data_IF_326613638030
#
_entry.id   IF_326613638030
#
_cell.length_a   1.000
_cell.length_b   1.000
_cell.length_c   1.000
_cell.angle_alpha   90.00
_cell.angle_beta   90.00
_cell.angle_gamma   90.00
#
_symmetry.space_group_name_H-M   'P 1'
#
loop_
_entity.id
_entity.type
_entity.pdbx_description
1 polymer ?
#
# COMPACT_ATOMS: atom_id res chain seq x y z
N UNK A 1 5.54 -59.57 15.81
CA UNK A 1 4.65 -59.37 14.80
C UNK A 1 4.95 -58.52 14.00
N UNK A 2 5.64 -58.86 12.50
CA UNK A 2 5.59 -57.99 12.00
C UNK A 2 4.55 -57.79 11.25
N UNK A 3 3.88 -56.17 11.31
CA UNK A 3 2.64 -55.80 10.42
C UNK A 3 2.93 -56.04 8.78
N UNK A 4 3.23 -56.91 8.13
CA UNK A 4 3.12 -56.71 6.54
C UNK A 4 2.27 -55.96 5.78
N UNK A 5 1.14 -56.02 6.56
CA UNK A 5 -0.67 -54.94 5.50
C UNK A 5 0.00 -53.82 5.88
N UNK A 6 0.54 -53.53 6.92
CA UNK A 6 0.66 -51.48 7.68
C UNK A 6 1.91 -51.24 7.45
N UNK A 7 2.85 -50.38 7.05
CA UNK A 7 4.31 -49.99 7.33
C UNK A 7 3.85 -48.51 7.98
N UNK A 8 3.88 -48.45 9.55
CA UNK A 8 3.64 -47.57 10.14
C UNK A 8 4.70 -46.67 10.00
N UNK A 9 6.09 -46.89 9.97
CA UNK A 9 7.36 -46.29 9.93
C UNK A 9 7.26 -45.56 8.57
N UNK A 10 6.94 -46.51 7.22
CA UNK A 10 7.02 -45.24 5.78
C UNK A 10 5.61 -44.53 6.14
N UNK A 11 4.44 -44.57 6.81
CA UNK A 11 3.43 -43.54 7.26
C UNK A 11 4.10 -42.69 7.70
N UNK A 12 4.49 -42.55 8.89
CA UNK A 12 5.21 -41.72 9.56
C UNK A 12 6.42 -41.05 8.82
N UNK A 13 6.80 -41.13 7.96
CA UNK A 13 8.07 -41.12 7.31
C UNK A 13 7.15 -39.93 5.98
N UNK A 14 6.29 -40.40 5.68
CA UNK A 14 5.04 -39.87 4.21
C UNK A 14 4.63 -38.43 5.13
N UNK A 15 4.35 -38.94 6.35
CA UNK A 15 3.37 -37.53 7.28
C UNK A 15 4.06 -36.59 7.71
N UNK A 16 5.78 -36.71 8.23
CA UNK A 16 6.26 -35.96 8.24
C UNK A 16 6.70 -35.14 6.98
N UNK A 17 6.87 -35.97 5.56
CA UNK A 17 7.73 -35.31 4.30
C UNK A 17 6.09 -34.75 4.17
N UNK A 18 4.96 -34.81 4.39
CA UNK A 18 3.93 -34.10 3.86
C UNK A 18 3.68 -33.04 4.21
N UNK A 19 4.62 -32.57 6.05
CA UNK A 19 4.09 -31.60 6.55
C UNK A 19 5.34 -30.29 6.35
N UNK A 20 6.48 -31.01 5.73
CA UNK A 20 7.57 -30.40 5.76
C UNK A 20 7.58 -29.92 3.88
N UNK A 21 6.78 -30.50 2.93
CA UNK A 21 6.49 -29.78 1.89
C UNK A 21 5.89 -28.36 1.48
N UNK A 22 4.28 -28.80 2.62
CA UNK A 22 3.30 -27.63 3.23
C UNK A 22 3.98 -26.70 3.44
N UNK A 23 5.14 -27.16 4.64
CA UNK A 23 5.64 -25.47 4.77
C UNK A 23 6.40 -24.83 4.26
N UNK A 24 7.59 -25.74 3.66
CA UNK A 24 8.48 -24.94 2.27
C UNK A 24 7.77 -24.58 1.45
N UNK A 25 6.40 -25.01 0.79
CA UNK A 25 5.71 -23.73 0.00
C UNK A 25 5.17 -23.13 0.42
N UNK A 26 5.05 -22.85 2.05
CA UNK A 26 4.44 -21.76 2.59
C UNK A 26 5.75 -20.47 2.65
N UNK A 27 6.77 -21.12 3.22
CA UNK A 27 8.12 -20.26 2.87
C UNK A 27 8.18 -19.59 1.46
N UNK A 28 8.55 -20.73 0.24
CA UNK A 28 8.28 -20.19 -0.98
C UNK A 28 7.63 -18.97 -1.72
N UNK A 29 5.97 -18.96 -1.17
CA UNK A 29 5.39 -18.19 -1.34
C UNK A 29 5.58 -16.78 -0.88
N UNK A 30 6.13 -16.97 0.80
CA UNK A 30 6.94 -15.55 1.28
C UNK A 30 7.82 -14.94 1.07
N UNK A 31 8.51 -15.68 0.28
CA UNK A 31 10.06 -15.52 -0.69
C UNK A 31 9.84 -15.14 -2.02
N UNK A 32 8.77 -15.50 -2.52
CA UNK A 32 7.83 -14.86 -3.99
C UNK A 32 7.53 -13.62 -3.87
N UNK A 33 6.60 -13.19 -3.05
CA UNK A 33 6.02 -12.34 -2.39
C UNK A 33 6.74 -11.42 -1.71
N UNK A 34 7.81 -11.63 -1.07
CA UNK A 34 8.48 -10.76 -0.22
C UNK A 34 7.75 -10.01 1.05
N UNK A 35 6.76 -10.57 1.00
CA UNK A 35 5.31 -10.35 2.24
C UNK A 35 5.88 -11.15 3.05
N UNK A 36 5.72 -11.27 4.35
CA UNK A 36 5.27 -11.98 5.15
C UNK A 36 4.41 -12.35 5.66
N UNK A 37 2.89 -11.41 5.18
CA UNK A 37 1.51 -11.83 5.39
C UNK A 37 0.91 -11.77 3.66
N UNK A 38 0.49 -13.25 3.25
CA UNK A 38 -0.30 -13.21 2.04
C UNK A 38 -1.41 -13.69 2.31
N UNK A 39 -1.48 -14.14 3.37
CA UNK A 39 -3.09 -14.43 3.24
C UNK A 39 -3.41 -13.86 5.00
N UNK A 40 -5.26 -14.10 4.59
CA UNK A 40 -6.15 -13.60 6.41
C UNK A 40 -5.53 -15.23 6.87
N UNK A 41 -5.35 -16.23 6.23
CA UNK A 41 -5.19 -17.23 7.29
C UNK A 41 -3.63 -17.26 8.05
N UNK A 42 -2.55 -16.44 7.34
CA UNK A 42 -1.53 -16.11 7.93
C UNK A 42 -1.66 -15.09 8.89
N UNK A 43 -2.55 -14.03 9.07
CA UNK A 43 -2.28 -13.34 10.25
C UNK A 43 -3.82 -12.32 9.44
N UNK A 44 -4.87 -12.84 10.12
CA UNK A 44 -6.18 -11.71 9.44
C UNK A 44 -5.88 -10.15 10.15
N UNK A 45 -5.79 -10.05 11.64
CA UNK A 45 -5.79 -8.69 12.07
C UNK A 45 -4.21 -8.31 11.32
N UNK A 46 -3.11 -8.76 11.09
CA UNK A 46 -2.20 -8.01 10.55
C UNK A 46 -2.35 -7.71 9.05
N UNK A 47 -2.71 -8.60 8.11
CA UNK A 47 -3.50 -7.97 7.21
C UNK A 47 -4.44 -6.59 7.13
N UNK A 48 -5.46 -7.04 7.95
CA UNK A 48 -6.54 -5.85 7.98
C UNK A 48 -5.49 -4.68 8.39
N UNK A 49 -4.73 -4.47 8.91
CA UNK A 49 -4.33 -3.34 9.84
C UNK A 49 -3.43 -2.83 8.39
N UNK A 50 -2.24 -3.41 7.96
CA UNK A 50 -1.76 -3.24 7.07
C UNK A 50 -2.30 -2.63 5.68
N UNK A 51 -3.49 -3.27 5.47
CA UNK A 51 -4.55 -2.92 4.28
C UNK A 51 -5.16 -1.63 5.04
N UNK A 52 -5.77 -1.13 6.07
CA UNK A 52 -6.06 -0.06 6.54
C UNK A 52 -4.87 1.01 6.32
N UNK A 53 -3.49 0.57 6.59
CA UNK A 53 -2.50 1.62 6.59
C UNK A 53 -2.20 2.02 5.03
N UNK A 54 -2.17 1.02 4.18
CA UNK A 54 -2.07 1.57 3.38
C UNK A 54 -3.17 2.28 2.22
N UNK A 55 -4.33 1.84 2.55
CA UNK A 55 -5.64 2.61 2.34
C UNK A 55 -5.11 4.09 2.95
N UNK A 56 -4.28 4.34 3.42
CA UNK A 56 -4.41 5.80 4.04
C UNK A 56 -3.40 6.56 3.48
N UNK A 57 -2.52 5.81 3.37
CA UNK A 57 -1.28 6.28 2.70
C UNK A 57 -1.66 6.30 1.01
N UNK A 58 -2.54 5.96 0.43
CA UNK A 58 -2.89 6.44 -0.31
C UNK A 58 -4.04 8.30 -0.55
N UNK A 59 -5.05 7.41 0.77
CA UNK A 59 -5.32 9.14 0.79
C UNK A 59 -4.88 9.82 0.93
N UNK A 60 -3.64 10.14 1.75
CA UNK A 60 -2.67 11.12 2.42
C UNK A 60 -1.71 11.49 0.36
N UNK A 61 -1.29 10.23 0.00
CA UNK A 61 -0.69 10.91 -1.53
C UNK A 61 -1.83 11.49 -2.31
N UNK A 62 -2.92 10.96 -2.44
CA UNK A 62 -4.03 12.28 -2.94
C UNK A 62 -4.35 13.33 -2.29
N UNK A 63 -4.20 13.75 -1.07
CA UNK A 63 -4.06 14.67 -0.67
C UNK A 63 -3.46 15.84 -0.71
N UNK A 64 -2.30 15.22 -0.93
CA UNK A 64 -0.86 16.11 -1.38
C UNK A 64 -0.84 16.14 -2.60
N UNK A 65 -1.59 15.64 -3.95
CA UNK A 65 -2.12 16.09 -5.34
C UNK A 65 -2.98 17.46 -5.14
N UNK A 66 -3.86 16.74 -4.61
CA UNK A 66 -5.12 18.51 -4.22
C UNK A 66 -4.20 19.87 -2.96
N UNK A 67 -3.38 19.33 -2.43
CA UNK A 67 -3.28 20.17 -1.61
C UNK A 67 -1.75 21.04 -2.62
N UNK A 68 -1.36 20.48 -4.11
CA UNK A 68 -0.11 20.96 -4.54
C UNK A 68 -1.20 21.80 -5.87
N UNK A 69 -1.90 21.16 -6.25
CA UNK A 69 -3.33 21.90 -7.16
C UNK A 69 -3.80 22.61 -6.68
N UNK A 70 -3.90 22.94 -5.62
CA UNK A 70 -4.58 24.33 -4.70
C UNK A 70 -3.81 25.44 -4.77
N UNK A 71 -2.42 25.19 -4.54
CA UNK A 71 -1.10 25.93 -4.52
C UNK A 71 -1.28 26.24 -5.74
N UNK A 72 -0.94 25.88 -6.80
CA UNK A 72 -1.07 26.40 -8.14
C UNK A 72 -2.13 27.19 -8.52
N UNK A 73 -3.58 26.91 -7.87
CA UNK A 73 -4.62 27.22 -8.15
C UNK A 73 -4.16 28.83 -7.74
N UNK A 74 -3.94 28.99 -6.24
CA UNK A 74 -4.18 30.51 -5.40
C UNK A 74 -2.72 31.12 -6.12
N UNK A 75 -1.79 30.42 -6.66
CA UNK A 75 -0.46 31.21 -7.80
C UNK A 75 -1.35 31.86 -8.74
N UNK A 76 -1.76 31.45 -9.32
CA UNK A 76 -2.79 31.80 -10.53
C UNK A 76 -3.18 32.95 -10.56
N UNK A 77 -4.33 32.81 -9.28
CA UNK A 77 -5.23 34.00 -8.49
C UNK A 77 -4.05 35.44 -8.10
N UNK A 78 -3.47 34.99 -7.47
CA UNK A 78 -2.11 36.36 -6.94
C UNK A 78 -1.78 37.29 -8.26
N UNK A 79 -1.12 36.02 -8.84
CA UNK A 79 -0.64 36.45 -10.11
C UNK A 79 -1.56 37.51 -11.31
N UNK A 80 -2.97 37.09 -11.34
CA UNK A 80 -4.26 37.78 -11.87
C UNK A 80 -4.18 39.16 -11.08
N UNK A 81 -4.43 38.82 -9.31
CA UNK A 81 -5.09 39.99 -9.01
C UNK A 81 -3.70 41.55 -8.99
N UNK A 82 -2.05 40.29 -9.12
CA UNK A 82 -1.32 41.57 -9.38
C UNK A 82 -1.14 42.20 -10.54
N UNK A 83 -1.90 42.05 -11.82
CA UNK A 83 -2.04 42.43 -12.86
C UNK A 83 -3.19 43.36 -12.52
N UNK A 84 -4.59 42.82 -11.83
CA UNK A 84 -5.43 44.02 -11.47
C UNK A 84 -5.30 44.98 -11.24
N UNK A 85 -3.93 45.16 -9.95
CA UNK A 85 -3.88 45.61 -9.08
C UNK A 85 -2.74 47.40 -9.68
N UNK A 86 -1.80 46.46 -10.96
CA UNK A 86 -1.05 47.38 -12.17
C UNK A 86 -1.97 48.02 -12.99
N UNK A 87 -3.05 47.81 -13.31
CA UNK A 87 -4.17 48.44 -14.14
C UNK A 87 -4.98 49.45 -13.40
N UNK A 88 -5.27 49.42 -11.61
CA UNK A 88 -5.87 50.13 -10.54
C UNK A 88 -4.71 51.52 -10.48
N UNK A 89 -3.42 50.98 -10.26
CA UNK A 89 -2.82 51.99 -10.30
C UNK A 89 -2.57 53.36 -11.87
N UNK A 90 -2.41 51.82 -12.75
CA UNK A 90 -2.82 53.02 -14.17
C UNK A 90 -3.48 54.19 -14.40
N UNK A 91 -5.05 53.68 -14.23
CA UNK A 91 -6.04 54.36 -13.89
C UNK A 91 -6.18 55.45 -13.13
N UNK A 92 -5.05 55.46 -11.92
CA UNK A 92 -5.11 56.76 -11.20
C UNK A 92 -4.24 57.06 -11.35
N UNK A 93 -3.16 56.82 -12.18
CA UNK A 93 -2.12 58.00 -12.77
C UNK A 93 -3.17 58.91 -13.65
N UNK A 94 -3.86 58.30 -14.68
CA UNK A 94 -4.57 58.78 -15.80
C UNK A 94 -5.77 60.08 -15.22
N UNK A 95 -6.46 59.24 -13.99
CA UNK A 95 -6.94 60.21 -13.82
C UNK A 95 -6.93 62.03 -12.74
N UNK A 96 -6.18 61.73 -12.52
CA UNK A 96 -4.74 63.14 -12.24
C UNK A 96 -4.35 64.19 -13.05
#
# INVERSE_FOLDING_TARGET
MATINTNMAANIASNSMTRNERSMSATMERLSTGLRINSAKDDAAGLAISSKMTSQIRGLNQAVRNANDAISMIQVGEGALKEVTNMLQRMRELAI
#
